data_IF_372374045935
#
_entry.id   IF_372374045935
#
_cell.length_a   1.000
_cell.length_b   1.000
_cell.length_c   1.000
_cell.angle_alpha   90.00
_cell.angle_beta   90.00
_cell.angle_gamma   90.00
#
_symmetry.space_group_name_H-M   'P 1'
#
loop_
_entity.id
_entity.type
_entity.pdbx_description
1 polymer ?
#
# COMPACT_ATOMS: atom_id res chain seq x y z
N UNK A 1 -26.01 -21.07 -11.79
CA UNK A 1 -25.11 -22.24 -10.69
C UNK A 1 -25.15 -23.18 -11.65
N UNK A 2 -23.73 -23.70 -11.92
CA UNK A 2 -23.71 -24.78 -11.65
C UNK A 2 -23.70 -26.15 -10.82
N UNK A 3 -24.77 -26.93 -11.06
CA UNK A 3 -24.71 -28.38 -10.34
C UNK A 3 -23.52 -29.32 -10.04
N UNK A 4 -23.23 -28.88 -8.42
CA UNK A 4 -21.87 -30.40 -8.44
C UNK A 4 -21.71 -31.35 -9.64
N UNK A 5 -22.09 -32.39 -9.92
CA UNK A 5 -22.50 -33.07 -11.20
C UNK A 5 -21.61 -32.09 -12.21
N UNK A 6 -22.56 -31.16 -13.04
CA UNK A 6 -21.66 -30.54 -13.68
C UNK A 6 -20.82 -30.13 -13.72
N UNK A 7 -20.11 -30.01 -12.80
CA UNK A 7 -18.70 -29.30 -12.21
C UNK A 7 -17.87 -30.40 -12.28
N UNK A 8 -18.07 -31.79 -12.06
CA UNK A 8 -17.37 -32.92 -11.97
C UNK A 8 -17.15 -33.49 -13.38
N UNK A 9 -18.36 -33.32 -15.04
CA UNK A 9 -17.80 -33.71 -15.79
C UNK A 9 -17.32 -32.62 -16.72
N UNK A 10 -17.52 -31.81 -16.39
CA UNK A 10 -17.16 -30.29 -17.56
C UNK A 10 -15.72 -29.93 -17.04
N UNK A 11 -15.12 -29.94 -15.65
CA UNK A 11 -14.16 -29.24 -15.45
C UNK A 11 -12.89 -29.81 -16.45
N UNK A 12 -11.82 -28.76 -16.76
CA UNK A 12 -10.43 -28.79 -17.29
C UNK A 12 -9.87 -28.95 -16.41
N UNK A 13 -8.92 -29.70 -16.01
CA UNK A 13 -7.76 -29.80 -14.42
C UNK A 13 -6.89 -28.80 -15.14
N UNK A 14 -6.62 -28.59 -16.08
CA UNK A 14 -5.38 -27.13 -16.72
C UNK A 14 -6.07 -26.10 -16.49
N UNK A 15 -7.28 -25.79 -16.78
CA UNK A 15 -7.99 -24.25 -16.74
C UNK A 15 -8.10 -24.32 -15.24
N UNK A 16 -8.45 -25.22 -14.65
CA UNK A 16 -8.82 -25.02 -13.09
C UNK A 16 -8.05 -24.39 -12.14
N UNK A 17 -6.01 -25.28 -12.45
CA UNK A 17 -5.23 -25.16 -12.20
C UNK A 17 -4.98 -23.54 -12.09
N UNK A 18 -5.26 -23.34 -13.56
CA UNK A 18 -5.15 -21.76 -13.93
C UNK A 18 -5.93 -20.86 -13.18
N UNK A 19 -6.89 -20.86 -13.00
CA UNK A 19 -7.95 -20.05 -12.21
C UNK A 19 -7.43 -19.70 -10.81
N UNK A 20 -7.24 -20.97 -10.37
CA UNK A 20 -6.77 -20.86 -8.65
C UNK A 20 -5.37 -20.25 -8.52
N UNK A 21 -4.70 -20.20 -9.71
CA UNK A 21 -3.18 -19.25 -9.31
C UNK A 21 -3.83 -17.82 -9.62
N UNK A 22 -4.41 -17.42 -10.28
CA UNK A 22 -5.21 -16.31 -10.36
C UNK A 22 -5.47 -15.66 -9.12
N UNK A 23 -4.57 -14.96 -8.37
CA UNK A 23 -5.00 -14.39 -6.78
C UNK A 23 -5.08 -13.00 -7.70
N UNK A 24 -5.65 -11.78 -6.47
CA UNK A 24 -4.88 -10.63 -6.24
C UNK A 24 -3.85 -10.06 -6.71
N UNK A 25 -3.16 -9.09 -7.27
CA UNK A 25 -2.30 -8.49 -6.64
C UNK A 25 -1.29 -8.37 -5.92
N UNK A 26 0.03 -8.30 -5.86
CA UNK A 26 0.57 -7.89 -4.33
C UNK A 26 0.17 -6.76 -3.45
N UNK A 27 -0.75 -6.95 -2.30
CA UNK A 27 -1.13 -5.61 -1.74
C UNK A 27 0.38 -5.26 -0.76
N UNK A 28 0.19 -4.08 -0.85
CA UNK A 28 1.09 -3.01 -0.50
C UNK A 28 1.21 -2.45 0.89
N UNK A 29 -0.06 -2.37 1.66
CA UNK A 29 -0.63 -1.80 2.82
C UNK A 29 0.23 -2.15 4.08
N UNK A 30 0.76 -3.87 3.95
CA UNK A 30 1.89 -4.04 5.27
C UNK A 30 3.09 -3.71 4.97
N UNK A 31 3.49 -3.25 4.24
CA UNK A 31 4.65 -2.37 3.71
C UNK A 31 4.61 -0.85 4.38
N UNK A 32 3.54 -0.05 4.38
CA UNK A 32 3.56 1.01 4.92
C UNK A 32 3.00 1.34 6.04
N UNK A 33 1.82 0.51 6.50
CA UNK A 33 1.67 -0.10 7.75
C UNK A 33 1.83 -1.23 8.56
N UNK A 34 2.88 -1.98 8.99
CA UNK A 34 3.42 -2.84 9.38
C UNK A 34 2.02 -3.13 10.58
N UNK A 35 1.81 -4.71 10.42
CA UNK A 35 1.19 -4.84 12.29
C UNK A 35 1.96 -5.26 13.00
N UNK A 36 1.42 -4.61 13.61
CA UNK A 36 2.20 -4.87 15.40
C UNK A 36 1.15 -5.67 16.49
N UNK A 37 1.25 -6.58 17.09
CA UNK A 37 0.60 -7.16 17.94
C UNK A 37 0.22 -6.34 19.33
N UNK A 38 -0.78 -6.39 19.30
CA UNK A 38 -0.97 -5.55 20.59
C UNK A 38 -2.12 -6.66 21.46
N UNK A 39 -1.89 -6.22 22.72
CA UNK A 39 -2.78 -7.21 23.48
C UNK A 39 -4.29 -6.73 24.41
N UNK A 40 -4.02 -5.06 23.95
CA UNK A 40 -5.26 -4.44 24.53
C UNK A 40 -6.27 -3.57 23.31
N UNK A 41 -7.02 -3.55 23.34
CA UNK A 41 -8.38 -2.80 21.91
C UNK A 41 -7.77 -1.16 22.01
N UNK A 42 -7.51 -0.88 22.79
CA UNK A 42 -7.21 0.47 23.18
C UNK A 42 -6.00 1.14 23.93
N UNK A 43 -5.15 2.03 23.25
CA UNK A 43 -4.00 2.50 24.20
C UNK A 43 -3.52 3.85 23.54
N UNK A 44 -3.14 4.15 24.76
CA UNK A 44 -2.22 5.90 24.60
C UNK A 44 -1.46 5.75 24.01
N UNK A 45 -0.92 6.13 23.00
CA UNK A 45 0.34 6.59 22.52
C UNK A 45 0.68 8.02 23.05
N UNK A 46 2.43 8.02 23.56
CA UNK A 46 2.48 8.96 23.97
C UNK A 46 3.74 10.08 22.59
N UNK A 47 3.18 11.07 22.51
CA UNK A 47 3.55 11.62 21.30
C UNK A 47 4.68 12.86 21.62
N UNK A 48 6.30 12.73 21.62
CA UNK A 48 6.79 13.59 21.73
C UNK A 48 6.96 14.79 20.94
N UNK A 49 7.10 15.91 22.05
CA UNK A 49 7.39 17.28 20.89
C UNK A 49 8.62 17.56 20.49
N UNK A 50 8.79 18.73 19.94
CA UNK A 50 9.86 19.31 18.69
C UNK A 50 11.17 19.38 19.79
N UNK A 51 11.08 19.28 20.97
CA UNK A 51 11.77 20.18 21.61
C UNK A 51 13.63 19.68 21.26
N UNK A 52 13.70 18.31 21.01
CA UNK A 52 15.06 18.13 20.61
C UNK A 52 15.49 18.86 19.19
N UNK A 53 14.51 19.44 18.36
CA UNK A 53 14.91 20.19 17.35
C UNK A 53 15.14 21.42 17.56
N UNK A 54 15.29 21.93 19.09
CA UNK A 54 15.24 23.51 18.78
C UNK A 54 16.21 23.64 19.41
N UNK A 55 17.18 24.74 18.92
CA UNK A 55 18.44 25.40 19.17
C UNK A 55 18.59 26.35 20.67
N UNK A 56 18.87 25.42 21.43
CA UNK A 56 19.25 26.46 22.92
C UNK A 56 20.31 27.01 22.73
N UNK A 57 20.72 28.04 23.89
CA UNK A 57 21.94 28.36 23.88
C UNK A 57 22.60 27.85 25.06
N UNK A 58 23.24 26.99 24.84
CA UNK A 58 24.01 25.81 25.57
C UNK A 58 25.22 26.76 26.55
N UNK A 59 25.54 27.76 25.79
CA UNK A 59 27.23 28.69 26.62
C UNK A 59 26.14 28.75 28.20
N UNK A 60 27.41 28.68 29.32
CA UNK A 60 27.13 28.93 30.39
C UNK A 60 28.13 29.50 31.02
N UNK A 61 28.35 30.68 31.76
CA UNK A 61 29.47 30.92 32.89
C UNK A 61 29.46 30.20 33.51
N UNK A 62 30.52 30.33 34.43
CA UNK A 62 31.14 29.45 35.49
C UNK A 62 30.18 29.75 36.86
N UNK A 63 29.70 29.24 37.71
CA UNK A 63 28.80 29.50 38.67
C UNK A 63 27.29 29.49 38.74
N UNK A 64 26.98 29.76 36.60
CA UNK A 64 25.85 30.26 36.51
C UNK A 64 24.87 28.77 36.45
N UNK A 65 23.56 29.13 36.72
CA UNK A 65 22.68 27.61 35.87
C UNK A 65 22.33 27.17 35.47
N UNK A 66 22.25 25.61 35.27
CA UNK A 66 21.94 24.92 34.03
C UNK A 66 20.46 25.32 33.29
N UNK A 67 21.05 25.28 32.01
CA UNK A 67 19.77 25.06 30.98
C UNK A 67 18.55 24.07 31.09
N UNK A 68 18.15 24.77 31.90
CA UNK A 68 16.44 23.68 32.42
C UNK A 68 15.66 23.34 30.59
N UNK A 69 15.21 22.05 30.21
CA UNK A 69 14.67 21.99 28.87
C UNK A 69 13.44 20.71 29.55
N UNK A 70 12.26 21.14 29.29
CA UNK A 70 11.37 20.13 30.12
C UNK A 70 10.44 19.53 28.60
N UNK A 71 10.19 18.22 28.77
CA UNK A 71 10.03 17.52 27.11
C UNK A 71 8.20 17.76 27.63
N UNK A 72 7.59 17.91 26.61
CA UNK A 72 6.16 17.88 26.46
C UNK A 72 5.46 16.31 25.97
N UNK A 73 4.63 16.12 26.50
CA UNK A 73 3.76 14.36 25.99
C UNK A 73 2.64 15.06 25.59
N UNK A 74 2.41 14.82 24.62
CA UNK A 74 0.71 14.70 23.75
C UNK A 74 0.60 13.26 23.80
N UNK A 75 -0.87 13.14 24.43
CA UNK A 75 -0.86 11.56 24.29
C UNK A 75 -2.08 11.37 23.19
N UNK A 76 -2.31 10.50 21.92
CA UNK A 76 -3.28 10.17 21.53
C UNK A 76 -3.80 8.84 21.40
N UNK A 77 -5.14 8.73 21.92
CA UNK A 77 -5.86 7.19 21.80
C UNK A 77 -5.72 6.90 20.36
N UNK A 78 -5.59 5.35 20.40
CA UNK A 78 -5.83 4.38 18.72
C UNK A 78 -7.08 3.63 19.57
N UNK A 79 -8.13 3.22 18.90
CA UNK A 79 -8.45 1.93 19.43
C UNK A 79 -8.45 1.74 17.62
N UNK A 80 -8.46 -0.47 18.45
CA UNK A 80 -8.37 -1.42 17.60
C UNK A 80 -9.97 -2.10 16.95
N UNK A 81 -10.30 -2.14 15.85
CA UNK A 81 -11.80 -2.29 15.20
C UNK A 81 -11.47 -3.94 15.11
N UNK A 82 -12.54 -4.58 15.25
CA UNK A 82 -12.43 -6.12 14.33
C UNK A 82 -13.13 -6.17 13.52
N UNK A 83 -12.09 -6.89 12.31
CA UNK A 83 -12.63 -7.54 11.20
C UNK A 83 -13.30 -8.83 11.27
N UNK A 84 -14.21 -9.39 10.26
CA UNK A 84 -14.46 -10.87 10.23
C UNK A 84 -15.14 -11.41 9.04
N UNK A 85 -14.73 -12.52 8.80
CA UNK A 85 -15.84 -13.20 6.97
C UNK A 85 -15.66 -14.22 7.45
N UNK A 86 -17.09 -14.84 6.71
CA UNK A 86 -17.14 -16.39 6.80
C UNK A 86 -17.33 -16.62 5.68
N UNK A 87 -16.87 -17.65 4.95
CA UNK A 87 -16.84 -18.10 3.90
C UNK A 87 -17.76 -19.91 4.17
N UNK A 88 -18.61 -19.84 4.18
CA UNK A 88 -19.73 -21.27 4.57
C UNK A 88 -19.09 -22.38 3.28
N UNK A 89 -18.90 -23.78 3.66
CA UNK A 89 -18.78 -24.01 3.05
C UNK A 89 -19.58 -25.37 3.41
N UNK A 90 -21.05 -25.64 2.40
CA UNK A 90 -21.47 -26.77 2.69
C UNK A 90 -20.99 -28.62 2.89
N UNK A 91 -21.73 -28.69 3.53
CA UNK A 91 -20.40 -30.43 4.36
C UNK A 91 -20.78 -31.09 3.15
N UNK A 92 -21.34 -31.11 1.85
CA UNK A 92 -21.30 -32.48 0.79
C UNK A 92 -20.36 -31.77 0.12
N UNK A 93 -20.23 -30.75 -0.15
CA UNK A 93 -18.74 -30.16 -0.97
C UNK A 93 -17.76 -30.24 0.05
N UNK A 94 -17.45 -30.79 0.70
CA UNK A 94 -16.26 -31.35 2.00
C UNK A 94 -16.04 -33.20 1.39
N UNK A 95 -17.39 -33.55 2.14
CA UNK A 95 -17.28 -35.12 1.49
C UNK A 95 -16.65 -35.65 0.05
N UNK A 96 -17.75 -34.47 -1.10
CA UNK A 96 -17.38 -34.83 -2.23
C UNK A 96 -15.66 -34.33 -2.93
N UNK A 97 -14.68 -33.73 -2.28
CA UNK A 97 -13.70 -32.98 -2.47
C UNK A 97 -12.68 -34.17 -1.75
N UNK A 98 -13.19 -34.90 -0.60
CA UNK A 98 -12.48 -35.99 0.29
C UNK A 98 -12.68 -37.42 -0.54
N UNK A 99 -13.63 -37.75 -1.07
CA UNK A 99 -13.82 -38.88 -1.42
C UNK A 99 -12.99 -38.69 -3.09
N UNK A 100 -13.25 -37.48 -3.93
CA UNK A 100 -12.27 -37.45 -4.88
C UNK A 100 -10.87 -37.25 -4.82
N UNK A 101 -10.45 -36.79 -3.67
CA UNK A 101 -9.04 -37.28 -3.30
C UNK A 101 -8.78 -38.52 -2.81
N UNK A 102 -9.27 -39.62 -2.42
CA UNK A 102 -9.47 -40.83 -2.37
C UNK A 102 -9.42 -41.71 -3.93
N UNK A 103 -10.04 -41.44 -4.75
CA UNK A 103 -10.18 -42.05 -6.25
C UNK A 103 -8.68 -41.31 -6.79
N UNK A 104 -8.42 -40.65 -5.94
CA UNK A 104 -7.03 -40.71 -6.96
C UNK A 104 -7.25 -39.92 -8.25
N UNK A 105 -8.27 -39.46 -8.65
CA UNK A 105 -9.15 -38.43 -10.14
C UNK A 105 -7.52 -37.47 -9.88
N UNK A 106 -6.90 -37.12 -11.20
CA UNK A 106 -5.98 -36.09 -11.09
C UNK A 106 -6.23 -34.65 -10.93
N UNK A 107 -7.37 -34.04 -10.66
CA UNK A 107 -7.48 -32.61 -9.68
C UNK A 107 -8.28 -32.84 -8.50
N UNK A 108 -8.47 -32.68 -7.61
CA UNK A 108 -9.18 -32.52 -6.49
C UNK A 108 -9.03 -31.08 -6.45
N UNK A 109 -10.25 -30.62 -6.41
CA UNK A 109 -10.48 -29.25 -5.50
C UNK A 109 -10.43 -29.42 -4.27
N UNK A 110 -9.45 -28.71 -3.56
CA UNK A 110 -9.53 -28.47 -1.78
C UNK A 110 -10.69 -27.10 -1.83
N UNK A 111 -11.68 -27.29 -1.39
CA UNK A 111 -12.57 -26.66 -1.22
C UNK A 111 -12.06 -26.08 0.16
N UNK A 112 -11.64 -26.88 1.31
CA UNK A 112 -11.35 -26.05 2.47
C UNK A 112 -9.95 -24.74 2.00
N UNK A 113 -9.48 -25.06 1.15
CA UNK A 113 -8.24 -24.61 1.04
C UNK A 113 -8.18 -23.05 0.33
N UNK A 114 -9.31 -23.13 -1.05
CA UNK A 114 -9.95 -21.92 -1.51
C UNK A 114 -11.04 -21.21 -0.60
N UNK A 115 -11.60 -21.25 0.17
CA UNK A 115 -12.17 -21.01 1.28
C UNK A 115 -11.35 -20.09 2.30
N UNK A 116 -10.15 -20.59 2.62
CA UNK A 116 -9.55 -20.41 3.24
C UNK A 116 -8.58 -18.53 2.72
N UNK A 117 -8.14 -19.35 1.25
CA UNK A 117 -7.44 -18.67 0.30
C UNK A 117 -8.14 -17.06 0.54
N UNK A 118 -9.74 -17.47 0.01
CA UNK A 118 -10.57 -16.50 -0.22
C UNK A 118 -11.21 -15.41 0.99
N UNK A 119 -11.25 -15.94 1.95
CA UNK A 119 -11.55 -15.13 3.39
C UNK A 119 -10.05 -14.48 3.65
N UNK A 120 -9.07 -14.98 3.70
CA UNK A 120 -7.63 -14.12 3.50
C UNK A 120 -7.46 -12.77 2.39
N UNK A 121 -8.07 -13.10 1.42
CA UNK A 121 -8.08 -12.52 0.55
C UNK A 121 -9.03 -11.07 0.16
N UNK A 122 -9.98 -11.15 1.01
CA UNK A 122 -10.97 -10.80 1.39
C UNK A 122 -10.76 -9.47 2.44
N UNK A 123 -10.12 -10.24 3.51
CA UNK A 123 -9.89 -9.46 4.50
C UNK A 123 -8.48 -8.62 4.36
N UNK A 124 -7.74 -9.09 3.18
CA UNK A 124 -6.46 -8.33 2.90
C UNK A 124 -6.44 -7.47 2.05
N UNK A 125 -7.86 -7.09 1.35
CA UNK A 125 -8.08 -6.38 0.03
C UNK A 125 -8.99 -5.32 1.26
N UNK A 126 -9.57 -5.30 2.02
CA UNK A 126 -10.21 -4.52 3.14
C UNK A 126 -9.13 -3.53 3.75
N UNK A 127 -8.32 -4.49 4.26
CA UNK A 127 -7.04 -3.86 5.01
C UNK A 127 -6.63 -2.72 3.71
N UNK A 128 -5.87 -3.47 2.87
CA UNK A 128 -5.41 -2.66 1.78
C UNK A 128 -6.52 -1.26 1.24
N UNK A 129 -7.89 -1.33 1.19
CA UNK A 129 -8.21 -0.39 1.07
C UNK A 129 -8.50 1.13 1.68
N UNK A 130 -8.43 0.17 3.29
CA UNK A 130 -9.02 1.00 3.96
C UNK A 130 -7.42 2.13 4.17
N UNK A 131 -6.43 1.41 4.46
CA UNK A 131 -4.91 1.66 4.08
C UNK A 131 -4.94 3.07 2.89
N UNK A 132 -4.98 2.84 2.09
CA UNK A 132 -4.72 3.19 1.15
C UNK A 132 -5.97 4.65 0.65
N UNK A 133 -7.17 4.25 1.18
CA UNK A 133 -8.11 5.52 1.76
C UNK A 133 -7.77 6.63 2.66
N UNK A 134 -6.55 6.22 3.78
CA UNK A 134 -6.08 6.81 4.67
C UNK A 134 -4.68 7.75 4.18
N UNK A 135 -3.98 6.61 3.02
CA UNK A 135 -2.94 7.57 2.56
C UNK A 135 -2.97 8.70 1.84
N UNK A 136 -4.11 8.22 0.75
CA UNK A 136 -4.84 9.20 -0.09
C UNK A 136 -5.26 10.62 0.11
N UNK A 137 -6.13 10.54 1.47
CA UNK A 137 -7.20 11.34 2.26
C UNK A 137 -5.86 12.68 2.37
N UNK A 138 -6.58 13.50 1.78
CA UNK A 138 -5.70 15.45 1.64
C UNK A 138 -5.79 15.52 3.25
N UNK A 139 -6.57 15.39 4.24
CA UNK A 139 -7.23 16.04 5.32
C UNK A 139 -6.26 15.00 6.50
N UNK A 140 -5.94 14.19 6.17
CA UNK A 140 -5.10 13.47 6.85
C UNK A 140 -3.50 13.98 6.84
N UNK A 141 -2.88 15.23 6.44
CA UNK A 141 -1.49 15.67 6.36
C UNK A 141 -1.87 17.10 6.51
N UNK A 142 -0.98 17.52 7.45
CA UNK A 142 -0.47 19.05 8.08
C UNK A 142 -0.34 19.74 6.95
N UNK A 143 -0.68 20.88 6.73
CA UNK A 143 -1.00 22.31 5.78
C UNK A 143 0.28 21.83 5.20
N UNK A 144 0.94 22.19 3.88
CA UNK A 144 1.67 22.06 3.87
C UNK A 144 2.62 20.93 2.88
N UNK A 145 1.85 19.95 3.03
CA UNK A 145 2.31 18.27 3.20
C UNK A 145 1.37 18.24 1.73
N UNK A 146 0.47 18.81 1.58
CA UNK A 146 -0.11 18.07 0.43
C UNK A 146 0.37 19.11 -0.91
N UNK A 147 0.21 18.59 -2.50
CA UNK A 147 0.84 19.16 -3.42
C UNK A 147 -0.67 18.53 -4.37
N UNK A 148 -1.55 19.56 -4.88
CA UNK A 148 -2.35 18.94 -5.88
C UNK A 148 -2.14 19.40 -7.53
N UNK A 149 -2.24 18.43 -7.72
CA UNK A 149 -1.26 18.45 -9.26
C UNK A 149 -2.84 18.27 -10.64
N UNK A 150 -2.74 19.67 -11.17
CA UNK A 150 -3.76 19.85 -12.35
C UNK A 150 -3.22 20.30 -13.47
N UNK A 151 -4.04 19.57 -14.33
CA UNK A 151 -3.89 20.64 -15.97
C UNK A 151 -2.14 20.45 -16.78
N UNK A 152 -1.39 21.18 -16.76
CA UNK A 152 -0.16 20.82 -17.35
C UNK A 152 1.28 19.68 -16.62
N UNK A 153 0.17 20.38 -14.87
CA UNK A 153 1.69 20.32 -14.15
C UNK A 153 1.25 18.81 -13.73
N UNK A 154 0.59 17.71 -13.87
CA UNK A 154 0.14 16.27 -13.81
C UNK A 154 1.55 15.72 -14.79
N UNK A 155 2.10 14.71 -14.13
CA UNK A 155 2.90 13.80 -14.32
C UNK A 155 3.12 13.22 -15.99
N UNK A 156 1.67 13.13 -16.08
CA UNK A 156 1.48 12.77 -17.49
C UNK A 156 1.18 13.39 -18.68
N UNK A 157 1.41 15.18 -18.16
CA UNK A 157 1.61 16.08 -19.40
C UNK A 157 2.88 16.48 -19.71
N UNK A 158 3.11 16.34 -20.83
CA UNK A 158 4.56 16.83 -21.90
C UNK A 158 5.02 18.06 -20.74
N UNK A 159 4.75 18.83 -19.89
CA UNK A 159 5.27 20.15 -19.29
C UNK A 159 5.43 19.50 -17.89
N UNK A 160 5.13 18.19 -17.36
CA UNK A 160 4.97 17.79 -15.74
C UNK A 160 6.18 17.56 -15.24
N UNK A 161 6.54 18.11 -14.43
CA UNK A 161 7.93 17.93 -13.09
C UNK A 161 8.21 16.92 -12.33
N UNK A 162 8.02 15.70 -12.42
CA UNK A 162 7.64 14.74 -12.01
C UNK A 162 9.29 14.17 -10.89
N UNK A 163 10.44 14.52 -11.62
CA UNK A 163 11.32 14.93 -10.47
C UNK A 163 11.84 15.62 -9.91
N UNK A 164 10.98 17.02 -10.50
CA UNK A 164 11.08 18.39 -9.43
C UNK A 164 10.17 18.33 -8.35
N UNK A 165 9.33 18.17 -8.38
CA UNK A 165 8.20 18.08 -7.18
C UNK A 165 8.32 16.58 -6.29
N UNK A 166 9.10 15.17 -6.62
CA UNK A 166 9.18 14.33 -6.00
C UNK A 166 10.38 15.11 -5.06
N UNK A 167 11.70 15.60 -5.30
CA UNK A 167 12.81 16.25 -4.57
C UNK A 167 11.97 17.60 -3.88
N UNK A 168 11.38 18.40 -4.28
CA UNK A 168 10.34 19.08 -3.28
C UNK A 168 9.70 18.79 -2.09
N UNK A 169 9.02 17.59 -2.29
CA UNK A 169 8.38 16.82 -1.32
C UNK A 169 9.44 16.16 -0.41
N UNK A 170 10.43 15.60 -0.65
CA UNK A 170 11.42 14.84 0.80
C UNK A 170 12.36 15.87 1.12
N UNK A 171 12.17 17.70 0.53
CA UNK A 171 13.03 18.10 1.42
C UNK A 171 11.73 18.71 2.26
N UNK A 172 10.30 18.61 2.18
CA UNK A 172 9.53 18.97 3.04
C UNK A 172 9.51 18.11 4.43
N UNK A 173 9.81 16.47 3.96
CA UNK A 173 9.72 15.99 4.89
C UNK A 173 11.03 15.95 5.50
N UNK A 174 12.47 15.97 5.00
CA UNK A 174 12.98 16.32 5.59
C UNK A 174 13.49 17.30 6.59
N UNK A 175 12.73 18.76 6.12
CA UNK A 175 12.72 19.49 7.33
C UNK A 175 12.32 19.27 8.33
N UNK A 176 10.92 18.78 8.27
CA UNK A 176 10.62 18.42 9.01
C UNK A 176 10.87 17.39 10.48
N UNK A 177 10.92 16.42 10.08
CA UNK A 177 11.64 15.12 10.67
C UNK A 177 13.21 14.87 11.07
N UNK A 178 13.74 16.04 10.11
CA UNK A 178 15.26 15.72 9.77
C UNK A 178 15.86 14.10 9.24
N UNK A 179 15.19 13.57 8.60
CA UNK A 179 15.69 12.98 8.07
C UNK A 179 14.93 12.70 6.27
N UNK A 180 15.41 11.87 5.33
CA UNK A 180 15.09 11.82 4.13
C UNK A 180 14.20 10.88 4.44
N UNK A 181 13.25 10.71 3.37
CA UNK A 181 12.59 9.68 2.87
C UNK A 181 12.94 8.65 2.19
N UNK A 182 12.59 7.46 2.42
CA UNK A 182 13.26 6.13 1.99
C UNK A 182 12.68 5.41 1.10
N UNK A 183 10.94 5.87 1.06
CA UNK A 183 10.06 5.26 0.13
C UNK A 183 8.98 5.89 -0.40
N UNK A 184 8.73 5.90 -1.24
CA UNK A 184 7.92 6.02 -2.63
C UNK A 184 7.10 5.49 -2.88
N UNK A 185 5.09 5.71 -2.58
CA UNK A 185 4.61 4.42 -2.91
C UNK A 185 3.46 5.60 -4.26
N UNK A 186 3.15 4.74 -5.14
CA UNK A 186 2.79 5.17 -6.20
C UNK A 186 1.78 4.42 -6.77
N UNK A 187 0.35 4.81 -7.08
CA UNK A 187 -0.92 4.21 -7.77
C UNK A 187 -0.41 3.70 -9.53
N UNK A 188 -0.60 2.28 -9.62
CA UNK A 188 -0.38 1.98 -11.10
C UNK A 188 -0.23 2.99 -12.24
N UNK A 189 -1.61 3.96 -12.08
CA UNK A 189 -1.46 5.36 -13.39
C UNK A 189 -0.09 5.76 -13.02
N UNK A 190 0.23 6.33 -12.16
CA UNK A 190 0.84 7.54 -11.42
C UNK A 190 2.73 6.85 -11.54
N UNK A 191 2.32 5.61 -11.63
CA UNK A 191 3.83 5.04 -11.84
C UNK A 191 4.17 4.69 -13.33
N UNK A 192 3.22 4.63 -14.38
CA UNK A 192 3.42 4.64 -15.38
C UNK A 192 3.54 6.30 -15.98
N UNK A 193 2.82 7.27 -15.99
CA UNK A 193 3.28 8.19 -15.80
C UNK A 193 4.43 8.76 -15.28
N UNK A 194 4.69 9.06 -14.49
CA UNK A 194 6.41 8.46 -14.27
C UNK A 194 7.22 8.41 -14.78
N UNK A 195 7.39 6.97 -15.07
CA UNK A 195 7.86 6.47 -15.82
C UNK A 195 8.65 6.80 -17.53
N UNK A 196 7.33 7.25 -18.23
CA UNK A 196 6.72 8.25 -19.22
C UNK A 196 7.20 9.68 -19.01
N UNK A 197 7.42 9.95 -18.13
CA UNK A 197 7.56 11.24 -17.73
C UNK A 197 8.67 12.12 -18.48
N UNK A 198 8.51 13.75 -19.53
CA UNK A 198 9.78 14.15 -19.99
C UNK A 198 11.15 14.32 -19.54
N UNK A 199 10.97 14.79 -17.91
CA UNK A 199 12.08 15.17 -17.23
C UNK A 199 12.84 13.82 -16.78
N UNK A 200 12.32 12.88 -16.53
CA UNK A 200 12.85 11.67 -16.29
C UNK A 200 13.41 11.15 -17.50
N UNK A 201 13.30 11.60 -18.67
CA UNK A 201 13.38 10.75 -19.85
C UNK A 201 14.98 11.61 -19.94
N UNK A 202 15.17 12.51 -19.63
CA UNK A 202 16.16 14.21 -19.99
C UNK A 202 17.19 13.00 -19.08
N UNK A 203 17.02 12.44 -17.40
CA UNK A 203 17.89 11.63 -17.19
C UNK A 203 18.55 10.64 -17.79
N UNK A 204 17.91 9.87 -18.50
CA UNK A 204 18.19 8.44 -18.96
C UNK A 204 19.58 8.52 -20.09
N UNK A 205 20.09 7.69 -20.79
CA UNK A 205 20.88 7.69 -21.54
C UNK A 205 20.23 7.97 -22.81
N UNK A 206 21.17 8.76 -23.93
CA UNK A 206 20.29 8.95 -25.13
C UNK A 206 20.23 7.68 -26.07
N UNK A 207 20.77 6.72 -25.81
CA UNK A 207 20.84 5.56 -26.43
C UNK A 207 19.17 4.46 -25.60
N UNK A 208 18.62 5.30 -24.53
CA UNK A 208 17.57 4.38 -24.40
C UNK A 208 16.27 4.83 -24.85
N UNK A 209 15.94 4.26 -25.78
CA UNK A 209 14.27 5.07 -26.09
C UNK A 209 13.48 4.06 -25.24
N UNK A 210 12.68 4.44 -24.63
CA UNK A 210 11.49 3.82 -23.91
C UNK A 210 11.32 4.56 -22.69
N UNK A 211 10.63 3.45 -21.57
CA UNK A 211 10.32 4.38 -20.08
C UNK A 211 11.26 3.81 -19.50
N UNK A 212 11.26 4.45 -18.66
CA UNK A 212 12.70 4.22 -17.25
C UNK A 212 11.98 2.89 -16.12
N UNK A 213 13.15 1.73 -16.10
CA UNK A 213 12.46 0.48 -15.28
C UNK A 213 12.25 1.48 -13.39
N UNK A 214 11.57 0.69 -13.00
CA UNK A 214 11.78 1.43 -11.25
C UNK A 214 12.99 1.31 -10.95
N UNK A 215 14.22 0.44 -10.87
CA UNK A 215 15.58 0.47 -10.37
C UNK A 215 16.26 1.76 -10.99
N UNK A 216 15.82 2.35 -12.14
CA UNK A 216 16.10 3.44 -12.82
C UNK A 216 15.70 4.87 -12.08
N UNK A 217 13.94 4.93 -11.75
CA UNK A 217 13.73 5.61 -10.93
C UNK A 217 14.24 5.60 -9.37
N UNK A 218 14.43 4.24 -9.13
CA UNK A 218 15.20 4.35 -7.42
C UNK A 218 16.30 5.83 -7.77
N UNK A 219 17.49 5.10 -8.66
CA UNK A 219 19.01 5.93 -8.75
C UNK A 219 18.22 7.40 -8.66
N UNK A 220 17.17 7.95 -9.91
CA UNK A 220 17.35 9.45 -10.09
C UNK A 220 16.77 9.79 -9.42
N UNK A 221 15.62 9.33 -8.69
CA UNK A 221 14.97 9.89 -7.30
C UNK A 221 15.65 10.23 -6.29
N UNK A 222 16.90 9.28 -5.89
CA UNK A 222 17.31 8.71 -4.75
C UNK A 222 16.61 8.71 -3.69
N UNK A 223 15.80 7.65 -3.72
CA UNK A 223 15.07 6.46 -3.16
C UNK A 223 15.11 5.01 -3.05
N UNK A 224 15.32 4.64 -1.89
CA UNK A 224 15.30 2.98 -2.09
C UNK A 224 14.38 2.31 -1.96
N UNK A 225 13.22 2.52 -2.05
CA UNK A 225 12.06 1.51 -2.39
C UNK A 225 11.33 2.19 -2.97
N UNK A 226 10.66 1.80 -4.29
CA UNK A 226 9.56 2.71 -4.58
C UNK A 226 8.32 1.74 -5.13
N UNK A 227 7.26 1.41 -4.45
CA UNK A 227 6.30 0.52 -3.86
C UNK A 227 5.06 0.93 -4.56
N UNK A 228 4.46 0.53 -5.72
CA UNK A 228 3.45 0.26 -6.80
C UNK A 228 2.43 -0.47 -5.98
N UNK A 229 1.27 0.35 -5.80
CA UNK A 229 -0.57 -0.52 -5.76
C UNK A 229 -0.67 -1.08 -6.69
N UNK A 230 -1.38 -2.08 -6.83
CA UNK A 230 -1.97 -2.74 -8.67
C UNK A 230 -2.91 -3.46 -7.87
N UNK A 231 -3.46 -3.17 -6.58
CA UNK A 231 -4.66 -3.80 -5.83
C UNK A 231 -6.12 -3.20 -6.68
N UNK A 232 -6.85 -3.60 -7.09
CA UNK A 232 -8.23 -3.44 -7.59
C UNK A 232 -9.52 -3.94 -6.78
N UNK A 233 -10.65 -3.36 -6.44
CA UNK A 233 -11.65 -4.03 -6.14
C UNK A 233 -13.00 -3.55 -6.76
N UNK A 234 -14.16 -4.71 -6.55
CA UNK A 234 -15.28 -4.45 -7.35
C UNK A 234 -16.44 -4.05 -6.15
N UNK A 235 -17.35 -3.15 -6.99
CA UNK A 235 -18.28 -2.59 -6.17
C UNK A 235 -19.29 -3.65 -6.81
N UNK A 236 -20.79 -3.54 -6.26
CA UNK A 236 -21.74 -4.45 -5.78
C UNK A 236 -22.60 -4.46 -7.67
N UNK A 237 -21.85 -3.46 -8.77
CA UNK A 237 -22.12 -3.45 -10.34
C UNK A 237 -21.01 -4.16 -10.71
N UNK A 238 -20.41 -4.34 -10.16
CA UNK A 238 -19.00 -5.13 -10.95
C UNK A 238 -18.17 -4.00 -11.84
N UNK A 239 -18.18 -2.84 -11.42
CA UNK A 239 -17.56 -2.04 -11.69
C UNK A 239 -15.89 -2.37 -10.93
N UNK A 240 -15.15 -2.11 -11.82
CA UNK A 240 -13.19 -1.83 -10.76
C UNK A 240 -12.92 -0.74 -10.92
N UNK A 241 -12.63 -0.71 -9.79
CA UNK A 241 -11.66 0.32 -8.97
C UNK A 241 -10.29 -0.06 -8.52
N UNK A 242 -9.48 1.02 -8.87
CA UNK A 242 -8.31 0.87 -8.33
C UNK A 242 -8.40 1.32 -6.59
N UNK A 243 -7.20 0.48 -5.82
CA UNK A 243 -7.22 0.80 -3.81
C UNK A 243 -6.49 1.30 -4.24
N UNK A 244 -5.33 2.14 -4.87
CA UNK A 244 -4.37 3.02 -5.03
C UNK A 244 -4.56 4.41 -5.65
N UNK A 245 -6.00 4.26 -6.83
CA UNK A 245 -6.21 5.52 -7.81
C UNK A 245 -6.99 6.22 -7.15
N UNK A 246 -6.80 7.81 -7.36
CA UNK A 246 -7.81 8.82 -7.50
C UNK A 246 -9.16 8.75 -7.89
N UNK A 247 -10.27 7.96 -7.10
CA UNK A 247 -11.16 8.23 -7.58
C UNK A 247 -12.31 9.52 -7.61
N UNK A 248 -11.46 10.21 -8.14
CA UNK A 248 -12.18 11.73 -8.18
C UNK A 248 -12.20 12.70 -9.46
#
# INVERSE_FOLDING_TARGET
>A
MMTPAEIRLKQNPILTSLLLGMGQGTFIAERLFPRLPQALSSVTLAQLGDERFRRYNLRRAPGAPTKRVQIKYDGKTYEVNQYSVEVPIPRELIRESDESRKLNVGNHLDISRIAMTTASDILGLDYEIEVAALAIDSASYAAGHVQALAGGTKWSSATGTAVTDIRAAKEVVRKKIGKRPNTLTLSADAAYALAGNAEVKGYLPANQLGVASLQQLQTILDIENIVVGDAIWKDEADAVTDCWGNNA
#
